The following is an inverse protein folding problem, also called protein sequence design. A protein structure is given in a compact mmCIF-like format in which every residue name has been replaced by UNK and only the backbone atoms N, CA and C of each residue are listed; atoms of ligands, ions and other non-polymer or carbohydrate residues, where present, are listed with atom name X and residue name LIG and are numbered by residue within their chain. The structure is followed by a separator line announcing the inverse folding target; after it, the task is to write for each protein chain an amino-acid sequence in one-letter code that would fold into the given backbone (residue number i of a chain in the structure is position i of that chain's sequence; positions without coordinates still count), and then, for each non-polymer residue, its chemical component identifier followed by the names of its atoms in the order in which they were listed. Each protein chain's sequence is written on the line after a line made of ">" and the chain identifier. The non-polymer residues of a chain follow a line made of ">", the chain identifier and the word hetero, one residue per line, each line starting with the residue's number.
data_IF_144574480343
#
_entry.id   IF_144574480343
#
_cell.length_a   1.000
_cell.length_b   1.000
_cell.length_c   1.000
_cell.angle_alpha   90.00
_cell.angle_beta   90.00
_cell.angle_gamma   90.00
#
_symmetry.space_group_name_H-M   'P 1'
#
loop_
_entity.id
_entity.type
_entity.pdbx_description
1 polymer ?
#
# COMPACT_ATOMS: atom_id res chain seq x y z
N UNK A 1 2.10 17.33 -1.52
CA UNK A 1 2.80 16.34 -2.35
C UNK A 1 2.83 17.38 -3.47
N UNK A 2 2.04 17.86 -4.35
CA UNK A 2 2.17 18.75 -5.36
C UNK A 2 3.42 19.83 -5.15
N UNK A 3 2.70 20.75 -4.34
CA UNK A 3 3.50 21.70 -3.32
C UNK A 3 5.04 21.50 -3.41
N UNK A 4 5.82 20.72 -2.92
CA UNK A 4 7.21 20.23 -2.36
C UNK A 4 7.57 19.77 -3.84
N UNK A 5 7.12 18.68 -4.13
CA UNK A 5 7.45 18.43 -5.77
C UNK A 5 7.75 19.93 -6.76
N UNK A 6 6.77 20.36 -7.13
CA UNK A 6 7.02 21.48 -8.13
C UNK A 6 7.93 22.71 -7.37
N UNK A 7 8.05 22.94 -5.62
CA UNK A 7 9.08 24.15 -5.25
C UNK A 7 10.14 23.65 -5.18
N UNK A 8 10.52 22.14 -5.45
CA UNK A 8 11.59 21.76 -5.50
C UNK A 8 12.13 21.52 -6.47
N UNK A 9 11.54 20.83 -7.66
CA UNK A 9 11.78 20.43 -8.76
C UNK A 9 12.29 19.17 -8.87
N UNK A 10 11.93 18.30 -8.25
CA UNK A 10 12.07 17.17 -8.39
C UNK A 10 12.53 16.24 -9.43
N UNK A 11 13.26 15.06 -9.75
CA UNK A 11 13.07 14.92 -11.52
C UNK A 11 12.20 13.61 -10.98
N UNK A 12 12.02 12.46 -10.02
CA UNK A 12 11.18 11.39 -9.76
C UNK A 12 11.20 11.08 -8.71
N UNK A 13 9.77 10.33 -8.21
CA UNK A 13 9.40 10.71 -6.97
C UNK A 13 9.39 8.85 -6.55
N UNK A 14 9.24 8.32 -4.95
CA UNK A 14 9.12 7.28 -4.28
C UNK A 14 8.02 7.33 -3.57
N UNK A 15 6.89 7.04 -3.54
CA UNK A 15 5.52 7.26 -2.35
C UNK A 15 5.81 5.97 -1.94
N UNK A 16 5.71 6.13 -0.83
CA UNK A 16 5.97 5.22 0.45
C UNK A 16 4.51 5.49 1.18
N UNK A 17 3.73 4.71 1.03
CA UNK A 17 2.11 4.70 1.55
C UNK A 17 1.25 3.90 2.35
N UNK A 18 1.09 3.53 3.41
CA UNK A 18 0.49 2.51 4.12
C UNK A 18 -0.71 2.15 4.65
N UNK A 19 -1.34 4.05 3.71
CA UNK A 19 -2.43 3.68 4.93
C UNK A 19 -3.66 3.95 3.74
N UNK A 20 -5.43 3.66 4.17
CA UNK A 20 -6.28 3.70 3.19
C UNK A 20 -6.27 4.90 1.95
N UNK A 21 -6.30 6.41 2.33
CA UNK A 21 -6.49 7.55 2.07
C UNK A 21 -5.47 7.70 1.64
N UNK A 22 -4.31 7.59 1.96
CA UNK A 22 -2.51 8.32 1.60
C UNK A 22 -2.53 7.35 0.10
N UNK A 23 -3.03 6.18 -0.15
CA UNK A 23 -2.01 5.87 -1.63
C UNK A 23 -2.99 6.72 -2.56
N UNK A 24 -4.06 6.15 -2.32
CA UNK A 24 -4.77 7.21 -3.77
C UNK A 24 -5.04 8.63 -4.04
N UNK A 25 -4.33 9.36 -2.85
CA UNK A 25 -4.28 10.52 -2.96
C UNK A 25 -2.51 11.11 -3.63
N UNK A 26 -1.62 10.27 -2.75
CA UNK A 26 -0.17 10.16 -4.22
C UNK A 26 -0.42 9.22 -5.25
N UNK A 27 -1.38 8.28 -5.25
CA UNK A 27 -1.59 8.36 -6.95
C UNK A 27 -2.29 9.38 -7.54
N UNK A 28 -3.24 9.94 -7.82
CA UNK A 28 -3.82 11.35 -7.81
C UNK A 28 -2.14 12.42 -7.87
N UNK A 29 -1.59 12.60 -7.02
CA UNK A 29 -0.88 13.30 -6.95
C UNK A 29 0.45 12.83 -8.02
N UNK A 30 0.62 11.99 -8.34
CA UNK A 30 1.68 11.27 -9.39
C UNK A 30 1.20 11.20 -10.75
N UNK A 31 0.04 11.38 -10.91
CA UNK A 31 -0.96 11.59 -12.42
C UNK A 31 -0.84 13.03 -12.84
N UNK A 32 -1.51 14.03 -11.42
CA UNK A 32 -1.11 15.39 -11.58
C UNK A 32 0.50 15.98 -12.33
N UNK A 33 1.53 15.39 -11.65
CA UNK A 33 2.67 15.58 -11.74
C UNK A 33 3.55 15.37 -12.85
N UNK A 34 3.21 14.08 -13.10
CA UNK A 34 3.85 13.20 -14.55
C UNK A 34 4.79 12.89 -14.53
N UNK A 35 5.51 12.65 -13.48
CA UNK A 35 7.20 12.76 -13.34
C UNK A 35 7.61 11.00 -13.26
N UNK A 36 8.45 10.15 -13.47
CA UNK A 36 9.25 8.94 -13.39
C UNK A 36 8.23 8.95 -11.66
N UNK A 37 7.42 7.81 -11.25
CA UNK A 37 7.06 7.52 -9.82
C UNK A 37 6.62 5.80 -9.88
N UNK A 38 7.22 5.72 -8.33
CA UNK A 38 7.66 4.32 -8.04
C UNK A 38 6.98 4.14 -6.59
N UNK A 39 6.05 3.61 -6.27
CA UNK A 39 5.17 3.01 -4.94
C UNK A 39 6.04 1.38 -4.40
N UNK A 40 6.22 2.16 -2.86
CA UNK A 40 6.80 0.81 -2.46
C UNK A 40 5.65 1.20 -0.64
N UNK A 41 5.42 0.06 -0.52
CA UNK A 41 4.60 0.51 1.08
C UNK A 41 5.51 -0.22 2.05
N UNK A 42 5.02 0.20 3.01
CA UNK A 42 5.63 0.02 4.71
C UNK A 42 5.37 -1.42 5.10
N UNK A 43 4.11 -2.39 3.95
CA UNK A 43 3.56 -3.45 4.08
C UNK A 43 2.63 -3.55 4.94
N UNK A 44 1.91 -4.98 5.32
CA UNK A 44 0.75 -5.20 6.02
C UNK A 44 1.72 -5.77 7.44
N UNK A 45 0.76 -5.46 8.42
CA UNK A 45 1.27 -5.99 10.12
C UNK A 45 0.88 -7.24 9.48
N UNK A 46 0.78 -7.96 10.92
CA UNK A 46 1.34 -9.25 11.33
C UNK A 46 -0.37 -9.58 11.94
N UNK A 47 -1.10 -10.70 12.00
CA UNK A 47 -2.31 -10.62 12.60
C UNK A 47 -1.81 -10.98 14.12
N UNK A 48 -2.81 -10.39 15.00
CA UNK A 48 -2.93 -10.94 16.49
C UNK A 48 -2.72 -12.51 16.17
N UNK A 49 -2.53 -13.04 17.81
CA UNK A 49 -3.15 -14.38 17.88
C UNK A 49 -3.65 -14.43 19.77
N UNK A 50 -4.49 -14.96 20.06
CA UNK A 50 -5.14 -15.03 21.35
C UNK A 50 -5.92 -16.01 21.27
N UNK A 51 -5.60 -17.27 22.70
CA UNK A 51 -6.07 -18.40 22.77
C UNK A 51 -6.00 -19.69 21.54
N UNK A 52 -5.04 -18.97 20.71
CA UNK A 52 -5.01 -20.22 19.51
C UNK A 52 -5.49 -19.51 18.08
N UNK A 53 -6.12 -18.73 18.72
CA UNK A 53 -7.21 -18.13 17.12
C UNK A 53 -6.30 -16.56 16.74
N UNK A 54 -6.36 -16.44 15.37
CA UNK A 54 -6.19 -15.29 15.07
C UNK A 54 -7.30 -14.17 14.96
N UNK A 55 -7.01 -12.98 15.62
CA UNK A 55 -7.47 -11.85 15.62
C UNK A 55 -6.87 -10.56 15.25
N UNK A 56 -7.82 -9.02 14.77
CA UNK A 56 -7.39 -8.05 14.12
C UNK A 56 -8.08 -7.05 14.92
N UNK A 57 -7.92 -5.44 14.16
CA UNK A 57 -8.69 -4.79 14.34
C UNK A 57 -10.13 -4.71 14.59
N UNK A 58 -10.78 -5.60 13.85
CA UNK A 58 -12.52 -5.64 13.88
C UNK A 58 -12.91 -6.61 14.63
N UNK A 59 -11.91 -7.73 15.43
CA UNK A 59 -11.82 -8.51 16.37
C UNK A 59 -12.11 -7.54 17.73
N UNK A 60 -11.24 -6.25 17.94
CA UNK A 60 -11.13 -5.84 18.89
C UNK A 60 -12.41 -4.54 19.24
N UNK A 61 -13.00 -4.15 17.68
CA UNK A 61 -13.81 -3.48 17.25
C UNK A 61 -15.49 -4.13 17.71
N UNK A 62 -15.70 -5.14 17.39
CA UNK A 62 -16.81 -5.89 17.85
C UNK A 62 -17.01 -5.74 19.03
N UNK A 63 -15.62 -6.87 19.80
CA UNK A 63 -15.36 -7.35 21.09
C UNK A 63 -16.03 -5.73 21.85
N UNK A 64 -15.75 -4.69 21.65
CA UNK A 64 -15.59 -3.06 22.50
C UNK A 64 -16.91 -3.03 22.18
N UNK A 65 -17.89 -3.59 21.07
CA UNK A 65 -19.26 -3.24 21.07
C UNK A 65 -20.50 -4.27 21.89
N UNK A 66 -19.75 -5.51 22.60
CA UNK A 66 -20.36 -6.63 23.18
C UNK A 66 -20.70 -6.54 24.44
N UNK A 67 -21.89 -6.26 25.45
CA UNK A 67 -22.04 -6.46 26.85
C UNK A 67 -21.83 -7.82 27.38
N UNK A 68 -21.25 -8.15 26.76
CA UNK A 68 -21.25 -10.56 26.89
C UNK A 68 -19.34 -10.76 27.32
N UNK A 69 -18.79 -9.57 26.54
CA UNK A 69 -17.09 -9.17 26.96
C UNK A 69 -16.77 -8.19 28.18
N UNK A 70 -15.92 -9.25 29.21
CA UNK A 70 -15.18 -8.66 30.21
C UNK A 70 -14.37 -7.78 29.82
N UNK A 71 -14.06 -6.52 30.60
CA UNK A 71 -13.48 -5.56 30.48
C UNK A 71 -11.69 -6.39 30.62
N UNK A 72 -11.55 -6.77 31.07
CA UNK A 72 -10.75 -7.59 31.17
C UNK A 72 -10.04 -8.48 29.94
N UNK A 73 -11.11 -9.03 29.33
CA UNK A 73 -10.88 -9.72 28.12
C UNK A 73 -10.62 -8.38 27.05
N UNK A 74 -11.48 -7.31 27.02
CA UNK A 74 -11.45 -6.59 26.07
C UNK A 74 -9.91 -5.74 25.57
N UNK A 75 -9.55 -5.52 26.99
CA UNK A 75 -7.96 -5.08 27.46
C UNK A 75 -6.78 -6.33 26.97
N UNK A 76 -7.14 -7.36 26.71
CA UNK A 76 -6.13 -8.74 26.61
C UNK A 76 -6.15 -8.25 24.65
N UNK A 77 -7.48 -8.34 24.51
CA UNK A 77 -7.79 -8.38 22.87
C UNK A 77 -7.37 -7.03 21.87
N UNK A 78 -7.21 -5.85 23.09
CA UNK A 78 -6.90 -4.40 22.18
C UNK A 78 -5.68 -4.72 22.33
N UNK A 79 -5.11 -5.31 23.12
CA UNK A 79 -3.39 -5.18 23.20
C UNK A 79 -2.51 -6.07 22.20
N UNK A 80 -3.42 -7.18 21.75
CA UNK A 80 -2.83 -8.21 20.85
C UNK A 80 -3.49 -8.53 19.43
N UNK A 81 -4.43 -7.62 19.32
CA UNK A 81 -4.79 -7.53 17.82
C UNK A 81 -4.02 -6.74 16.70
N UNK A 82 -3.29 -5.82 17.67
CA UNK A 82 -2.38 -5.31 16.54
C UNK A 82 -0.78 -5.35 16.74
N UNK A 83 -0.28 -6.55 17.03
CA UNK A 83 0.57 -6.66 17.33
C UNK A 83 1.75 -6.48 17.09
N UNK A 84 2.09 -5.82 15.36
CA UNK A 84 3.61 -5.42 15.38
C UNK A 84 3.52 -4.16 14.47
N UNK A 85 4.26 -3.26 13.78
CA UNK A 85 4.19 -2.44 12.60
C UNK A 85 3.20 -2.70 11.34
N UNK A 86 2.87 -2.17 10.64
CA UNK A 86 2.30 -2.00 9.41
C UNK A 86 0.84 -1.36 8.81
N UNK A 87 0.43 -1.61 7.65
CA UNK A 87 -0.87 -1.45 7.36
C UNK A 87 -1.83 -2.17 8.49
N UNK A 88 -3.24 -2.00 8.64
CA UNK A 88 -3.95 -3.39 9.21
C UNK A 88 -3.52 -4.57 8.80
N UNK A 89 -3.83 -5.45 9.18
CA UNK A 89 -3.40 -7.16 8.62
C UNK A 89 -4.56 -7.52 8.22
N UNK A 90 -5.56 -7.42 8.08
CA UNK A 90 -6.61 -7.78 7.49
C UNK A 90 -6.52 -7.42 5.75
N UNK A 91 -7.55 -7.58 4.63
CA UNK A 91 -7.35 -6.98 3.57
C UNK A 91 -8.61 -5.90 3.71
N UNK A 92 -8.29 -4.96 4.27
CA UNK A 92 -8.70 -3.82 4.49
C UNK A 92 -8.71 -2.84 3.32
N UNK A 93 -8.47 -1.19 3.09
CA UNK A 93 -8.68 -0.44 1.82
C UNK A 93 -6.74 -0.50 2.18
N UNK A 94 -6.22 -0.27 3.10
CA UNK A 94 -4.66 0.07 2.45
C UNK A 94 -4.02 -1.04 2.22
N UNK A 95 -4.69 -2.50 2.63
CA UNK A 95 -3.73 -3.47 1.94
C UNK A 95 -4.00 -3.91 0.57
N UNK A 96 -5.78 -3.73 -0.03
CA UNK A 96 -6.32 -3.87 -1.00
C UNK A 96 -5.39 -2.92 -2.14
N UNK A 97 -5.48 -1.62 -1.93
CA UNK A 97 -4.45 -0.18 -2.45
C UNK A 97 -3.08 -0.56 -3.12
N UNK A 98 -2.60 -1.46 -1.62
CA UNK A 98 -1.24 -1.96 -2.25
C UNK A 98 -0.89 -2.89 -2.39
N UNK A 99 -1.93 -3.88 -2.95
CA UNK A 99 -2.00 -5.18 -4.09
C UNK A 99 -2.12 -4.22 -5.40
N UNK A 100 -3.44 -2.90 -5.85
CA UNK A 100 -3.67 -3.09 -6.87
C UNK A 100 -2.32 -1.86 -7.49
N UNK A 101 -1.66 -1.16 -6.62
CA UNK A 101 -0.59 -0.55 -6.85
C UNK A 101 0.53 -1.55 -7.50
N UNK A 102 0.70 -2.77 -7.21
CA UNK A 102 1.09 -3.51 -8.15
C UNK A 102 0.55 -4.31 -9.49
N UNK A 103 -0.48 -4.41 -9.27
CA UNK A 103 -1.90 -4.54 -10.47
C UNK A 103 -1.68 -3.73 -11.45
N UNK A 104 -1.94 -2.26 -11.79
CA UNK A 104 -1.62 -1.22 -11.88
C UNK A 104 -0.19 -0.90 -12.97
N UNK A 105 0.79 -1.52 -12.11
CA UNK A 105 2.34 -0.98 -12.26
C UNK A 105 2.93 0.06 -11.61
N UNK A 106 2.45 0.56 -10.66
CA UNK A 106 3.32 1.63 -10.38
C UNK A 106 4.11 0.75 -8.62
N UNK A 107 4.00 -0.43 -8.40
CA UNK A 107 4.77 -1.23 -7.21
C UNK A 107 5.44 -2.52 -7.98
N UNK A 108 6.71 -2.76 -7.19
CA UNK A 108 7.19 -3.77 -7.66
C UNK A 108 6.46 -5.60 -6.84
N UNK A 109 6.34 -6.48 -7.35
CA UNK A 109 6.06 -7.23 -7.17
C UNK A 109 6.47 -7.70 -5.53
N UNK A 110 4.87 -8.14 -4.95
CA UNK A 110 5.51 -8.48 -3.37
C UNK A 110 5.25 -7.09 -2.35
N UNK A 111 4.53 -5.74 -3.11
CA UNK A 111 4.28 -4.54 -2.24
C UNK A 111 3.53 -4.56 -1.84
N UNK A 112 2.05 -5.45 -1.99
CA UNK A 112 0.92 -5.68 -0.82
C UNK A 112 0.71 -6.91 -0.15
N UNK A 113 1.86 -8.41 -0.07
CA UNK A 113 2.00 -9.28 0.30
C UNK A 113 3.07 -9.41 1.12
N UNK A 114 3.93 -8.88 1.16
CA UNK A 114 5.20 -8.85 1.75
C UNK A 114 4.99 -8.38 3.51
N UNK A 115 4.84 -8.98 4.36
CA UNK A 115 4.52 -8.18 5.70
C UNK A 115 5.55 -7.71 5.96
N UNK A 116 5.54 -6.52 7.02
CA UNK A 116 6.33 -4.62 7.39
C UNK A 116 7.01 -5.80 8.19
N UNK A 117 6.87 -6.31 9.10
CA UNK A 117 8.32 -7.17 9.98
C UNK A 117 9.26 -7.98 9.09
N UNK A 118 8.78 -8.49 7.78
CA UNK A 118 9.32 -9.16 7.20
C UNK A 118 10.80 -8.91 6.16
N UNK A 119 12.21 -9.57 6.41
CA UNK A 119 13.36 -9.60 5.67
C UNK A 119 13.35 -8.81 4.61
N UNK A 120 12.10 -9.67 3.65
CA UNK A 120 12.19 -9.55 2.30
C UNK A 120 11.90 -7.74 1.60
N UNK A 121 10.79 -7.36 3.31
CA UNK A 121 10.35 -6.17 2.65
C UNK A 121 11.47 -4.93 2.62
N UNK A 122 12.72 -5.06 3.73
CA UNK A 122 13.99 -4.15 3.25
C UNK A 122 14.32 -4.00 1.92
N UNK A 123 14.60 -5.50 1.56
CA UNK A 123 15.08 -5.60 0.35
C UNK A 123 14.67 -4.85 -1.39
N UNK A 124 12.76 -5.01 -0.62
CA UNK A 124 12.04 -4.31 -1.58
C UNK A 124 12.10 -2.81 -1.84
N UNK A 125 12.06 -2.14 -0.39
CA UNK A 125 12.96 -0.71 -0.53
C UNK A 125 14.17 -0.45 -1.45
N UNK A 126 14.87 -1.16 -1.53
CA UNK A 126 16.26 -0.79 -2.03
C UNK A 126 16.04 -1.10 -3.44
N UNK A 127 15.70 -2.45 -4.00
CA UNK A 127 14.94 -2.74 -5.69
C UNK A 127 14.35 -1.19 -5.77
N UNK A 128 12.93 -0.81 -5.19
CA UNK A 128 12.30 0.48 -5.31
C UNK A 128 13.24 1.23 -5.60
N UNK A 129 14.15 1.58 -4.84
CA UNK A 129 14.85 2.32 -5.03
C UNK A 129 16.05 2.71 -6.67
N UNK A 130 16.68 1.28 -6.96
CA UNK A 130 17.30 1.10 -7.95
C UNK A 130 16.11 1.38 -9.28
N UNK A 131 15.15 0.85 -9.03
CA UNK A 131 13.98 1.18 -10.48
C UNK A 131 13.52 2.31 -10.72
N UNK A 132 13.60 3.49 -9.36
CA UNK A 132 13.19 4.84 -10.20
C UNK A 132 14.60 5.82 -10.46
N UNK A 133 15.52 5.70 -10.10
CA UNK A 133 16.60 5.75 -10.65
C UNK A 133 16.78 5.36 -12.14
N UNK A 134 16.40 3.84 -12.85
CA UNK A 134 16.45 4.15 -14.34
C UNK A 134 15.36 3.75 -14.72
N UNK A 135 14.26 4.74 -14.23
CA UNK A 135 13.13 4.67 -14.79
C UNK A 135 13.11 6.46 -14.84
N UNK A 136 13.54 7.12 -14.32
CA UNK A 136 13.97 8.52 -14.65
C UNK A 136 15.35 8.41 -15.48
N UNK A 137 16.15 8.11 -15.46
CA UNK A 137 17.37 7.45 -16.60
C UNK A 137 16.34 7.11 -17.88
N UNK A 138 15.45 6.44 -18.13
CA UNK A 138 14.59 6.29 -19.19
C UNK A 138 14.18 7.41 -19.92
N UNK A 139 13.15 8.01 -19.15
CA UNK A 139 12.86 9.15 -19.17
C UNK A 139 13.32 10.45 -20.23
N UNK A 140 14.73 11.33 -18.60
CA UNK A 140 15.50 11.85 -19.58
C UNK A 140 16.51 11.91 -20.16
N UNK A 141 16.69 10.93 -20.42
CA UNK A 141 17.97 10.55 -21.44
C UNK A 141 17.44 9.78 -22.36
N UNK A 142 16.55 9.06 -22.42
CA UNK A 142 16.36 8.21 -23.45
C UNK A 142 14.85 8.72 -24.07
N UNK A 143 14.33 9.22 -23.76
CA UNK A 143 12.59 10.20 -24.23
C UNK A 143 11.69 8.64 -23.91
N UNK A 144 11.42 8.38 -23.27
CA UNK A 144 11.00 6.63 -22.71
C UNK A 144 10.01 7.27 -21.95
N UNK A 145 8.95 7.82 -22.20
CA UNK A 145 7.49 8.13 -21.77
C UNK A 145 6.70 6.63 -21.47
N UNK A 146 6.81 5.94 -21.45
CA UNK A 146 5.98 4.63 -21.13
C UNK A 146 6.15 4.43 -19.38
N UNK A 147 7.22 4.76 -19.14
CA UNK A 147 7.95 4.77 -17.25
C UNK A 147 7.08 6.22 -16.25
N UNK A 148 6.23 6.93 -17.47
CA UNK A 148 5.38 7.77 -16.76
C UNK A 148 4.06 7.64 -15.89
N UNK A 149 3.32 8.20 -15.03
CA UNK A 149 2.41 7.69 -14.38
C UNK A 149 1.12 7.56 -15.29
N UNK A 150 1.34 8.59 -16.24
CA UNK A 150 -0.06 8.81 -17.18
C UNK A 150 -0.25 7.49 -18.11
N UNK A 151 0.76 6.85 -18.26
CA UNK A 151 1.29 5.97 -19.54
C UNK A 151 1.23 4.65 -18.54
N UNK A 152 1.86 4.42 -17.65
CA UNK A 152 1.22 3.69 -16.81
C UNK A 152 -0.35 3.14 -16.58
N UNK A 153 -0.81 4.13 -15.99
CA UNK A 153 -1.95 4.03 -15.56
C UNK A 153 -2.90 4.35 -16.68
N UNK A 154 -3.05 3.74 -17.31
CA UNK A 154 -4.20 3.38 -18.31
C UNK A 154 -5.23 2.36 -18.14
N UNK A 155 -6.60 2.88 -19.05
CA UNK A 155 -7.61 2.04 -18.71
C UNK A 155 -7.86 0.13 -18.43
N UNK A 156 -6.78 0.37 -19.27
CA UNK A 156 -6.46 -1.24 -19.21
C UNK A 156 -6.16 -2.17 -17.61
N UNK A 157 -5.00 -1.14 -17.53
CA UNK A 157 -4.12 -0.98 -15.99
C UNK A 157 -5.10 -1.27 -14.71
N UNK A 158 -6.08 -0.57 -14.86
CA UNK A 158 -7.08 0.11 -13.93
C UNK A 158 -8.29 -1.27 -14.24
N UNK A 159 -8.56 -1.80 -14.75
CA UNK A 159 -9.67 -2.65 -15.46
C UNK A 159 -8.69 -4.14 -14.41
N UNK A 160 -7.79 -4.39 -14.83
CA UNK A 160 -6.75 -5.62 -13.95
C UNK A 160 -6.98 -5.20 -13.12
N UNK A 161 -6.37 -3.82 -12.35
CA UNK A 161 -6.59 -3.25 -10.98
C UNK A 161 -8.05 -3.97 -10.04
N UNK A 162 -9.20 -3.56 -10.78
CA UNK A 162 -10.45 -3.60 -9.91
C UNK A 162 -10.96 -5.51 -10.37
N UNK A 163 -10.24 -6.43 -11.09
CA UNK A 163 -10.48 -7.43 -11.45
C UNK A 163 -9.14 -8.17 -10.51
N UNK A 164 -8.16 -7.78 -10.10
CA UNK A 164 -7.97 -8.32 -8.75
C UNK A 164 -8.25 -7.64 -7.49
N UNK A 165 -8.77 -6.73 -7.55
CA UNK A 165 -9.40 -6.52 -6.17
C UNK A 165 -10.77 -7.12 -5.79
N UNK A 166 -11.97 -7.64 -6.90
CA UNK A 166 -12.56 -8.63 -6.68
C UNK A 166 -12.50 -9.75 -6.62
N UNK A 167 -10.95 -10.18 -7.36
CA UNK A 167 -10.89 -12.05 -7.37
C UNK A 167 -9.97 -11.74 -5.57
N UNK A 168 -9.67 -11.16 -4.85
CA UNK A 168 -8.84 -11.27 -3.83
C UNK A 168 -9.89 -10.88 -2.90
N UNK A 169 -11.36 -10.38 -3.02
CA UNK A 169 -12.07 -10.08 -1.69
C UNK A 169 -11.35 -8.33 -0.89
N UNK A 170 -10.82 -7.75 -1.92
CA UNK A 170 -10.52 -6.74 -1.16
C UNK A 170 -11.79 -5.90 -0.76
N UNK A 171 -11.49 -4.26 -0.40
CA UNK A 171 -11.90 -3.49 0.31
C UNK A 171 -12.83 -2.80 -0.98
N UNK A 172 -14.62 -2.34 -0.66
CA UNK A 172 -15.35 -1.62 -1.72
C UNK A 172 -15.03 -0.19 -1.75
N UNK A 173 -13.88 0.43 -0.75
CA UNK A 173 -13.42 1.82 -0.89
C UNK A 173 -12.37 2.02 -2.05
N UNK A 174 -12.20 0.81 -2.38
CA UNK A 174 -11.15 1.18 -3.56
C UNK A 174 -11.47 1.46 -5.13
N UNK A 175 -12.52 1.01 -5.18
CA UNK A 175 -13.36 1.57 -6.54
C UNK A 175 -13.69 2.74 -6.49
#
# INVERSE_FOLDING_TARGET
>A
IEYMVNGHKVDAMICISNCDKITPGMLLASMRLNIPTIFVSGGPMEAGEMDGEQIDLVHAMVSGVDDSVSDERLSQIEKLACPTCGSCSGMFTANSMNCLNEAIGFALPGNGTILATHANRKKLFVDAAKQIVENAKAYYFENDETVLPRNIATKEAFMNAMTVDIAMGGSTNTI
#
